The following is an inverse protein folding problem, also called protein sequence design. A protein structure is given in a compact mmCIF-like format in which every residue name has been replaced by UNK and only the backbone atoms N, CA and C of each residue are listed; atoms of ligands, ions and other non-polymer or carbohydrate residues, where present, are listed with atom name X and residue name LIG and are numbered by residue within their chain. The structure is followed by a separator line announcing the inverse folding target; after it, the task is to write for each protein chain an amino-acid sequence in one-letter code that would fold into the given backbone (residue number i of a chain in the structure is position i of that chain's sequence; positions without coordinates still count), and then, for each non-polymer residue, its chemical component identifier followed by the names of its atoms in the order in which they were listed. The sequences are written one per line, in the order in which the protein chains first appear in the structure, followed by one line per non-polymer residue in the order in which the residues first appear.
data_IF_787594794951
#
_entry.id   IF_787594794951
#
_cell.length_a   1.000
_cell.length_b   1.000
_cell.length_c   1.000
_cell.angle_alpha   90.00
_cell.angle_beta   90.00
_cell.angle_gamma   90.00
#
_symmetry.space_group_name_H-M   'P 1'
#
loop_
_entity.id
_entity.type
_entity.pdbx_description
1 polymer ?
#
# COMPACT_ATOMS: atom_id res chain seq x y z
N UNK A 1 3.51 23.08 16.22
CA UNK A 1 3.48 22.35 15.87
C UNK A 1 3.76 21.94 14.88
N UNK A 2 3.66 20.32 14.81
CA UNK A 2 4.51 19.39 13.62
C UNK A 2 3.25 19.51 12.50
N UNK A 3 3.87 19.73 11.39
CA UNK A 3 2.28 20.60 10.10
C UNK A 3 3.01 18.70 9.67
N UNK A 4 1.24 18.51 9.84
CA UNK A 4 1.33 16.93 8.43
C UNK A 4 1.89 16.88 7.16
N UNK A 5 2.64 15.74 6.91
CA UNK A 5 3.50 15.70 5.56
C UNK A 5 2.47 15.23 4.66
N UNK A 6 2.16 16.14 3.40
CA UNK A 6 1.21 15.35 2.56
C UNK A 6 2.37 15.35 1.09
N UNK A 7 2.10 13.79 0.39
CA UNK A 7 2.34 13.78 -0.93
C UNK A 7 1.62 13.34 -1.75
N UNK A 8 1.29 14.57 -2.46
CA UNK A 8 0.97 14.00 -4.08
C UNK A 8 1.73 13.73 -5.09
N UNK A 9 1.38 12.53 -6.14
CA UNK A 9 2.01 12.52 -7.22
C UNK A 9 0.61 12.48 -8.13
N UNK A 10 1.23 13.23 -9.70
CA UNK A 10 0.07 12.37 -10.59
C UNK A 10 0.76 11.49 -11.59
N UNK A 11 -0.21 10.86 -11.48
CA UNK A 11 0.63 9.02 -11.99
C UNK A 11 -0.42 8.91 -13.51
N UNK A 12 0.25 8.22 -14.44
CA UNK A 12 -0.35 7.48 -15.23
C UNK A 12 -0.45 6.02 -15.11
N UNK A 13 -0.74 5.12 -16.02
CA UNK A 13 -0.51 4.08 -16.20
C UNK A 13 0.52 3.50 -16.32
N UNK A 14 1.31 3.80 -17.48
CA UNK A 14 2.42 3.49 -17.63
C UNK A 14 3.48 3.53 -16.48
N UNK A 15 3.47 4.61 -15.78
CA UNK A 15 4.60 4.74 -14.26
C UNK A 15 3.87 4.66 -13.37
N UNK A 16 2.47 4.35 -12.89
CA UNK A 16 2.16 3.92 -11.79
C UNK A 16 2.63 3.00 -10.50
N UNK A 17 3.33 2.11 -10.82
CA UNK A 17 4.51 1.32 -9.73
C UNK A 17 5.77 2.20 -9.63
N UNK A 18 6.23 3.22 -10.38
CA UNK A 18 7.37 4.37 -9.95
C UNK A 18 6.76 5.18 -8.80
N UNK A 19 5.40 5.93 -9.53
CA UNK A 19 4.63 6.83 -8.77
C UNK A 19 4.32 6.57 -7.36
N UNK A 20 3.81 4.99 -7.00
CA UNK A 20 3.76 4.21 -5.75
C UNK A 20 4.71 4.85 -4.60
N UNK A 21 5.73 3.92 -5.14
CA UNK A 21 6.93 4.13 -4.93
C UNK A 21 7.48 5.55 -4.62
N UNK A 22 7.51 6.22 -5.33
CA UNK A 22 7.68 8.08 -5.16
C UNK A 22 6.80 8.65 -3.97
N UNK A 23 5.51 8.48 -4.14
CA UNK A 23 4.79 9.16 -3.37
C UNK A 23 4.95 8.53 -2.21
N UNK A 24 5.16 7.25 -1.86
CA UNK A 24 5.64 6.40 -0.40
C UNK A 24 6.98 7.26 0.19
N UNK A 25 8.00 6.79 -0.37
CA UNK A 25 8.64 7.93 -0.03
C UNK A 25 9.04 9.45 0.33
N UNK A 26 8.05 10.27 -0.15
CA UNK A 26 7.62 11.81 -0.37
C UNK A 26 7.26 11.63 0.95
N UNK A 27 6.16 10.83 1.16
CA UNK A 27 5.65 10.97 2.41
C UNK A 27 6.13 10.24 3.87
N UNK A 28 7.33 10.12 3.24
CA UNK A 28 8.70 9.82 5.00
C UNK A 28 7.86 8.44 5.11
N UNK A 29 7.82 7.20 4.53
CA UNK A 29 7.03 6.30 5.08
C UNK A 29 8.46 5.23 5.84
N UNK A 30 9.37 5.41 5.55
CA UNK A 30 10.22 4.71 5.99
C UNK A 30 11.24 5.47 7.44
N UNK A 31 10.57 6.41 7.71
CA UNK A 31 11.30 7.49 8.88
C UNK A 31 10.42 6.14 9.97
N UNK A 32 9.29 5.72 9.47
CA UNK A 32 7.49 5.10 10.61
C UNK A 32 7.96 3.69 10.76
N UNK A 33 8.04 3.20 9.20
CA UNK A 33 8.08 1.70 9.19
C UNK A 33 9.46 1.23 9.14
N UNK A 34 9.95 0.44 10.06
CA UNK A 34 11.02 -0.33 10.48
C UNK A 34 11.28 -1.44 9.41
N UNK A 35 12.45 -1.65 8.55
CA UNK A 35 12.36 -3.22 7.94
C UNK A 35 12.55 -4.17 8.49
N UNK A 36 13.10 -4.09 9.79
CA UNK A 36 13.12 -5.24 10.53
C UNK A 36 12.30 -5.77 11.51
N UNK A 37 11.17 -5.55 10.98
CA UNK A 37 9.85 -5.83 11.78
C UNK A 37 8.89 -6.08 10.74
N UNK A 38 7.70 -7.44 11.20
CA UNK A 38 6.74 -7.90 10.49
C UNK A 38 6.23 -6.71 10.41
N UNK A 39 5.87 -6.40 8.86
CA UNK A 39 4.75 -6.01 7.86
C UNK A 39 3.49 -6.36 7.77
N UNK A 40 2.64 -6.01 8.62
CA UNK A 40 0.95 -6.45 7.54
C UNK A 40 0.84 -5.53 6.67
N UNK A 41 0.48 -5.75 5.59
CA UNK A 41 0.21 -5.39 4.68
C UNK A 41 -1.92 -5.53 4.60
N UNK A 42 -2.52 -4.35 5.00
CA UNK A 42 -3.74 -5.05 4.78
C UNK A 42 -4.49 -4.41 3.61
N UNK A 43 -5.29 -5.93 3.12
CA UNK A 43 -6.01 -5.66 2.03
C UNK A 43 -7.49 -5.38 2.56
N UNK A 44 -8.23 -4.62 1.48
CA UNK A 44 -9.60 -4.66 1.73
C UNK A 44 -9.87 -5.05 0.17
N UNK A 45 -11.00 -5.85 0.42
CA UNK A 45 -11.93 -6.47 -0.67
C UNK A 45 -12.87 -6.77 -0.63
N UNK A 46 -14.06 -6.08 -1.29
CA UNK A 46 -15.56 -6.67 -1.67
C UNK A 46 -15.80 -7.37 -2.18
N UNK A 47 -17.09 -8.60 -1.11
CA UNK A 47 -17.02 -10.06 -1.51
C UNK A 47 -17.72 -10.21 -3.00
N UNK A 48 -18.53 -9.35 -3.66
CA UNK A 48 -19.32 -9.22 -5.39
C UNK A 48 -18.87 -8.40 -5.76
N UNK A 49 -18.86 -7.11 -5.75
CA UNK A 49 -18.73 -6.36 -6.91
C UNK A 49 -17.15 -5.50 -5.96
N UNK A 50 -16.47 -5.33 -7.20
CA UNK A 50 -15.70 -4.08 -6.97
C UNK A 50 -16.08 -2.74 -6.85
N UNK A 51 -15.53 -2.10 -5.57
CA UNK A 51 -15.78 -0.81 -5.58
C UNK A 51 -14.48 0.05 -5.56
N UNK A 52 -13.97 0.73 -6.25
CA UNK A 52 -13.46 1.79 -6.79
C UNK A 52 -13.06 2.47 -5.58
N UNK A 53 -12.18 2.86 -4.79
CA UNK A 53 -11.48 3.74 -3.69
C UNK A 53 -11.97 2.96 -2.60
N UNK A 54 -12.53 1.59 -2.76
CA UNK A 54 -12.87 0.95 -1.34
C UNK A 54 -12.10 -0.21 -1.21
N UNK A 55 -12.22 -1.15 -2.59
CA UNK A 55 -11.42 -1.99 -2.81
C UNK A 55 -9.81 -1.71 -3.01
N UNK A 56 -8.91 -2.28 -2.27
CA UNK A 56 -7.02 -2.38 -3.04
C UNK A 56 -7.41 -3.30 -4.41
N UNK A 57 -6.89 -2.38 -5.25
CA UNK A 57 -6.60 -3.00 -6.52
C UNK A 57 -5.54 -3.93 -6.04
N UNK A 58 -5.03 -4.71 -7.31
CA UNK A 58 -3.97 -5.27 -7.47
C UNK A 58 -2.77 -4.75 -7.88
N UNK A 59 -2.67 -3.85 -8.49
CA UNK A 59 -1.62 -3.15 -9.03
C UNK A 59 -1.04 -2.10 -7.81
N UNK A 60 -2.32 -1.99 -7.07
CA UNK A 60 -1.72 -0.63 -5.64
C UNK A 60 -1.42 -1.38 -4.67
N UNK A 61 -1.52 -2.70 -4.43
CA UNK A 61 -1.03 -4.07 -3.83
C UNK A 61 0.68 -4.38 -4.11
N UNK A 62 1.15 -4.40 -5.54
CA UNK A 62 2.07 -4.55 -5.99
C UNK A 62 2.95 -3.46 -6.05
N UNK A 63 2.44 -2.11 -6.15
CA UNK A 63 3.41 -0.99 -6.06
C UNK A 63 3.68 -0.79 -4.94
N UNK A 64 2.52 -1.10 -3.83
CA UNK A 64 3.39 -0.80 -2.01
C UNK A 64 4.55 -2.14 -2.08
N UNK A 65 4.38 -3.46 -2.02
CA UNK A 65 5.12 -4.64 -2.18
C UNK A 65 6.39 -4.08 -3.37
N UNK A 66 6.39 -3.87 -4.39
CA UNK A 66 8.01 -3.53 -5.12
C UNK A 66 8.37 -2.35 -4.46
N UNK A 67 7.62 -1.07 -4.03
CA UNK A 67 8.16 -0.14 -3.44
C UNK A 67 8.96 -0.76 -2.04
N UNK A 68 8.58 -1.25 -1.33
CA UNK A 68 8.87 -1.52 0.28
C UNK A 68 10.52 -2.41 -0.15
N UNK A 69 10.02 -3.30 -1.08
CA UNK A 69 10.72 -4.41 -1.38
C UNK A 69 12.31 -3.63 -1.91
N UNK A 70 12.16 -2.65 -2.83
CA UNK A 70 13.13 -1.55 -3.65
C UNK A 70 14.17 -0.63 -2.65
N UNK A 71 13.47 -0.24 -1.38
CA UNK A 71 13.27 0.37 -0.27
C UNK A 71 14.13 -0.73 0.84
N UNK A 72 14.18 -2.10 0.53
CA UNK A 72 15.17 -2.82 1.45
C UNK A 72 14.55 -3.40 2.36
N UNK A 73 12.64 -3.45 2.44
CA UNK A 73 11.97 -4.45 3.45
C UNK A 73 12.38 -5.98 2.82
N UNK A 74 12.44 -6.90 3.90
CA UNK A 74 12.73 -8.12 3.61
C UNK A 74 11.23 -8.54 3.24
N UNK A 75 11.41 -9.70 2.06
CA UNK A 75 9.76 -9.94 1.51
C UNK A 75 9.35 -11.21 2.47
N UNK A 76 9.87 -11.89 3.47
CA UNK A 76 9.48 -12.21 4.30
C UNK A 76 8.73 -11.86 5.29
N UNK A 77 9.48 -10.63 6.09
CA UNK A 77 8.37 -9.70 6.82
C UNK A 77 7.02 -9.08 6.29
N UNK A 78 6.63 -9.21 5.00
CA UNK A 78 5.55 -8.77 4.28
C UNK A 78 4.49 -9.62 4.51
N UNK A 79 3.57 -9.63 5.33
CA UNK A 79 2.35 -9.90 5.46
C UNK A 79 1.50 -9.93 5.11
N UNK A 80 0.53 -10.34 3.25
CA UNK A 80 -1.05 -9.99 3.20
C UNK A 80 -1.69 -10.56 4.09
N UNK A 81 -2.48 -9.36 4.50
CA UNK A 81 -4.07 -9.51 5.71
C UNK A 81 -5.52 -9.19 5.49
N UNK A 82 -6.04 -9.94 5.62
CA UNK A 82 -7.43 -9.50 5.36
C UNK A 82 -8.34 -10.23 6.72
N UNK A 83 -9.64 -9.08 6.99
CA UNK A 83 -9.60 -9.43 8.25
C UNK A 83 -10.79 -10.06 8.34
N UNK A 84 -11.17 -11.16 7.31
CA UNK A 84 -12.11 -11.93 7.82
C UNK A 84 -13.75 -11.39 7.82
N UNK A 85 -14.02 -10.65 7.74
CA UNK A 85 -15.01 -9.60 7.86
C UNK A 85 -15.76 -9.55 6.73
N UNK A 86 -17.17 -10.25 6.80
CA UNK A 86 -17.88 -9.78 5.73
C UNK A 86 -18.22 -8.38 5.65
N UNK A 87 -17.95 -7.77 4.57
CA UNK A 87 -18.53 -6.19 4.75
C UNK A 87 -19.68 -6.03 3.54
N UNK A 88 -20.07 -6.95 2.61
CA UNK A 88 -21.35 -7.35 1.67
C UNK A 88 -22.24 -8.64 1.96
N UNK A 89 -23.06 -8.26 2.72
CA UNK A 89 -24.09 -9.72 2.42
C UNK A 89 -24.90 -9.62 1.40
N UNK A 90 -24.96 -10.77 0.31
CA UNK A 90 -25.87 -10.61 -1.04
C UNK A 90 -27.16 -10.48 -0.42
#
# INVERSE_FOLDING_TARGET
MNRSKVAVVRTTPETYLADVHRAMNLAGYQDVIKKEIDTALKINISWHHFYPACSTTPWQLEGVIEAMKKDGHPMENLHACHNRTVVVSA
#
